data_IF_886260444064
#
_entry.id   IF_886260444064
#
_cell.length_a   1.000
_cell.length_b   1.000
_cell.length_c   1.000
_cell.angle_alpha   90.00
_cell.angle_beta   90.00
_cell.angle_gamma   90.00
#
_symmetry.space_group_name_H-M   'P 1'
#
loop_
_entity.id
_entity.type
_entity.pdbx_description
1 polymer ?
#
# COMPACT_ATOMS: atom_id res chain seq x y z
N UNK A 1 -10.26 7.20 -10.01
CA UNK A 1 -10.62 6.41 -8.55
C UNK A 1 -9.03 5.38 -8.82
N UNK A 2 -8.90 4.93 -7.63
CA UNK A 2 -7.50 4.60 -7.14
C UNK A 2 -7.52 3.46 -6.35
N UNK A 3 -6.97 2.28 -6.57
CA UNK A 3 -6.96 1.18 -5.40
C UNK A 3 -5.45 1.01 -5.63
N UNK A 4 -4.98 0.75 -4.40
CA UNK A 4 -3.70 0.32 -3.48
C UNK A 4 -3.79 -1.62 -3.30
N UNK A 5 -2.57 -2.37 -3.82
CA UNK A 5 -2.80 -3.48 -2.88
C UNK A 5 -1.68 -3.76 -2.10
N UNK A 6 -1.66 -3.77 -0.78
CA UNK A 6 -0.42 -3.87 -0.40
C UNK A 6 0.12 -5.27 0.02
N UNK A 7 1.53 -5.45 -0.44
CA UNK A 7 1.97 -6.80 -0.71
C UNK A 7 3.39 -6.67 0.52
N UNK A 8 4.30 -7.79 0.73
CA UNK A 8 5.32 -7.99 1.67
C UNK A 8 6.35 -6.28 1.20
N UNK A 9 7.41 -6.60 0.06
CA UNK A 9 7.82 -5.81 -0.29
C UNK A 9 7.50 -4.61 -1.08
N UNK A 10 6.08 -4.42 -1.59
CA UNK A 10 5.98 -3.40 -2.14
C UNK A 10 4.40 -2.94 -2.05
N UNK A 11 4.03 -1.73 -2.73
CA UNK A 11 2.60 -1.63 -2.96
C UNK A 11 2.21 -1.16 -4.54
N UNK A 12 1.02 -1.90 -4.87
CA UNK A 12 0.71 -1.70 -6.53
C UNK A 12 -0.57 -0.42 -6.26
N UNK A 13 -0.06 0.10 -7.39
CA UNK A 13 -1.36 1.11 -7.43
C UNK A 13 -2.14 1.07 -8.62
N UNK A 14 -3.04 1.06 -9.00
CA UNK A 14 -3.97 1.06 -9.92
C UNK A 14 -4.99 2.12 -9.92
N UNK A 15 -4.66 2.92 -11.52
CA UNK A 15 -5.20 3.61 -11.81
C UNK A 15 -5.99 3.60 -12.97
N UNK A 16 -6.95 4.59 -13.69
CA UNK A 16 -7.62 4.24 -15.06
C UNK A 16 -8.13 3.05 -15.82
N UNK A 17 -8.64 2.80 -14.64
CA UNK A 17 -9.84 1.51 -14.64
C UNK A 17 -11.10 1.38 -14.68
N UNK A 18 -11.77 0.82 -15.88
CA UNK A 18 -13.15 1.14 -15.80
C UNK A 18 -14.05 0.19 -15.00
N UNK A 19 -14.82 0.09 -14.35
CA UNK A 19 -16.22 -0.53 -13.41
C UNK A 19 -15.14 -1.64 -12.87
N UNK A 20 -15.16 -2.91 -13.02
CA UNK A 20 -14.56 -4.02 -12.24
C UNK A 20 -13.35 -4.61 -13.07
N UNK A 21 -12.92 -3.42 -13.95
CA UNK A 21 -11.96 -4.51 -15.10
C UNK A 21 -10.12 -3.78 -14.69
N UNK A 22 -10.17 -3.72 -13.01
CA UNK A 22 -8.84 -3.37 -12.71
C UNK A 22 -7.36 -3.60 -13.25
N UNK A 23 -7.46 -4.52 -14.03
CA UNK A 23 -6.15 -5.20 -14.40
C UNK A 23 -5.91 -4.31 -15.84
N UNK A 24 -7.29 -4.32 -16.45
CA UNK A 24 -7.26 -2.58 -17.95
C UNK A 24 -6.84 -1.67 -17.54
N UNK A 25 -6.64 -0.98 -16.05
CA UNK A 25 -6.04 0.19 -15.99
C UNK A 25 -4.48 0.14 -15.94
N UNK A 26 -4.10 0.94 -15.58
CA UNK A 26 -2.31 1.13 -15.28
C UNK A 26 -1.91 0.78 -13.44
N UNK A 27 -1.14 0.15 -14.10
CA UNK A 27 -0.37 -0.53 -12.88
C UNK A 27 0.95 -0.28 -12.37
N UNK A 28 1.05 0.69 -11.61
CA UNK A 28 1.95 1.03 -10.52
C UNK A 28 2.74 0.04 -9.73
N UNK A 29 4.27 -0.01 -10.20
CA UNK A 29 4.81 -1.22 -8.68
C UNK A 29 5.61 0.22 -7.59
N UNK A 30 5.51 0.26 -6.75
CA UNK A 30 5.87 1.17 -6.15
C UNK A 30 6.47 0.53 -4.94
N UNK A 31 7.80 0.14 -4.69
CA UNK A 31 8.83 -0.69 -3.49
C UNK A 31 8.48 -0.16 -2.38
N UNK A 32 8.93 -0.97 -1.72
CA UNK A 32 9.20 -0.68 0.07
C UNK A 32 10.35 -0.50 0.10
N UNK A 33 11.44 -0.16 0.70
CA UNK A 33 12.77 0.06 1.61
C UNK A 33 12.89 -0.09 2.69
N UNK A 34 11.75 -1.57 3.39
CA UNK A 34 12.35 -1.96 4.45
C UNK A 34 12.14 -3.42 4.50
N UNK A 35 12.22 -4.23 5.65
CA UNK A 35 12.22 -5.63 5.66
C UNK A 35 11.50 -6.07 6.63
N UNK A 36 10.19 -5.63 6.65
CA UNK A 36 9.23 -5.93 7.92
C UNK A 36 7.88 -6.17 7.31
N UNK A 37 7.03 -7.14 7.55
CA UNK A 37 5.98 -7.44 7.32
C UNK A 37 5.20 -6.99 7.54
N UNK A 38 4.02 -6.50 6.36
CA UNK A 38 3.13 -5.43 6.50
C UNK A 38 1.65 -6.42 6.42
N UNK A 39 0.86 -5.43 7.13
CA UNK A 39 -0.52 -6.50 7.85
C UNK A 39 -1.57 -5.49 7.38
N UNK A 40 -1.69 -4.12 7.54
CA UNK A 40 -2.41 -3.16 6.77
C UNK A 40 -2.43 -1.92 6.08
N UNK A 41 -3.33 -1.12 5.51
CA UNK A 41 -3.23 -0.36 4.45
C UNK A 41 -4.22 0.96 4.70
N UNK A 42 -4.44 1.60 4.55
CA UNK A 42 -5.50 2.48 4.38
C UNK A 42 -5.22 4.05 3.91
N UNK A 43 -6.34 4.36 3.25
CA UNK A 43 -6.23 5.87 2.66
C UNK A 43 -6.55 7.15 4.00
N UNK A 44 -5.02 7.97 3.72
CA UNK A 44 -5.44 8.78 5.31
C UNK A 44 -5.85 10.15 4.00
N UNK A 45 -5.37 10.07 3.23
CA UNK A 45 -5.79 11.13 1.98
C UNK A 45 -5.84 10.58 0.29
N UNK A 46 -5.68 11.43 -0.35
CA UNK A 46 -5.58 11.24 -1.90
C UNK A 46 -4.34 10.88 -2.09
N UNK A 47 -3.31 11.07 -1.78
CA UNK A 47 -1.99 10.92 -1.94
C UNK A 47 -1.18 10.20 -1.15
N UNK A 48 -1.71 9.83 -0.04
CA UNK A 48 -0.95 9.28 1.08
C UNK A 48 -1.71 8.31 1.97
N UNK A 49 -0.89 7.10 1.69
CA UNK A 49 -1.53 6.03 2.72
C UNK A 49 -1.11 5.71 4.03
N UNK A 50 -1.94 5.44 5.18
CA UNK A 50 -1.00 4.53 5.93
C UNK A 50 -0.70 3.17 6.30
N UNK A 51 0.44 2.43 6.34
CA UNK A 51 0.76 1.32 6.91
C UNK A 51 1.39 0.98 7.72
N UNK A 52 1.08 -0.20 8.07
CA UNK A 52 0.90 -1.06 9.45
C UNK A 52 1.98 -2.51 9.26
N UNK A 53 2.31 -2.51 10.03
CA UNK A 53 3.57 -3.96 10.57
C UNK A 53 2.76 -4.85 11.66
N UNK A 54 3.20 -6.19 11.07
CA UNK A 54 3.03 -6.89 12.30
C UNK A 54 2.92 -6.73 13.61
N UNK A 55 2.30 -6.44 14.73
CA UNK A 55 3.03 -6.41 16.02
C UNK A 55 3.55 -7.92 16.74
N UNK A 56 4.87 -8.05 17.08
CA UNK A 56 5.36 -9.06 17.56
C UNK A 56 5.35 -8.35 19.09
N UNK A 57 4.36 -9.29 20.23
CA UNK A 57 4.61 -9.20 21.00
C UNK A 57 5.70 -8.88 22.44
N UNK A 58 7.11 -8.84 21.53
CA UNK A 58 8.02 -8.14 22.23
C UNK A 58 9.01 -7.00 21.73
N UNK A 59 8.23 -6.56 20.26
CA UNK A 59 9.12 -5.59 19.50
C UNK A 59 8.69 -4.39 19.21
N UNK A 60 6.79 -5.03 19.54
CA UNK A 60 5.98 -3.24 18.91
C UNK A 60 5.38 -3.36 17.84
N UNK A 61 4.72 -2.38 17.09
CA UNK A 61 4.22 -2.50 15.52
C UNK A 61 4.71 -0.66 15.52
N UNK A 62 4.78 -0.09 14.33
CA UNK A 62 5.08 0.81 13.78
C UNK A 62 3.82 1.21 12.56
N UNK A 63 3.20 2.41 12.59
CA UNK A 63 2.63 3.09 11.80
C UNK A 63 3.78 3.93 10.64
N UNK A 64 3.54 3.29 9.58
CA UNK A 64 4.08 4.16 8.29
C UNK A 64 3.56 5.26 7.88
N UNK A 65 3.93 6.56 7.18
CA UNK A 65 3.36 7.13 5.79
C UNK A 65 3.88 7.19 4.71
N UNK A 66 2.70 6.68 3.57
CA UNK A 66 3.60 6.51 2.39
C UNK A 66 3.11 7.10 1.07
N UNK A 67 3.98 8.00 0.58
CA UNK A 67 3.17 9.01 -0.31
C UNK A 67 2.83 8.05 -2.06
N UNK A 68 1.95 8.40 -2.56
CA UNK A 68 1.67 7.99 -3.79
C UNK A 68 2.36 8.33 -4.93
N UNK A 69 2.99 10.21 -4.58
CA UNK A 69 3.05 10.95 -5.57
C UNK A 69 4.74 11.21 -5.24
#
# INVERSE_FOLDING_TARGET
KTIVLLNHDKLWKITNFKGDNFFKGTIEELKFDHDSQKEGICFKDNSTVLITDESDSKLGSNIYSFKLN
#
